data_IF_383026110659
#
_entry.id   IF_383026110659
#
_cell.length_a   1.000
_cell.length_b   1.000
_cell.length_c   1.000
_cell.angle_alpha   90.00
_cell.angle_beta   90.00
_cell.angle_gamma   90.00
#
_symmetry.space_group_name_H-M   'P 1'
#
loop_
_entity.id
_entity.type
_entity.pdbx_description
1 polymer ?
#
# COMPACT_ATOMS: atom_id res chain seq x y z
N UNK A 1 -27.74 -5.93 50.23
CA UNK A 1 -26.87 -7.30 50.07
C UNK A 1 -26.04 -7.48 50.56
N UNK A 2 -25.84 -9.09 51.30
CA UNK A 2 -24.54 -9.36 51.75
C UNK A 2 -24.11 -10.36 51.44
N UNK A 3 -22.58 -10.58 51.18
CA UNK A 3 -22.33 -11.93 50.48
C UNK A 3 -21.15 -12.63 51.59
N UNK A 4 -20.91 -13.96 51.70
CA UNK A 4 -20.03 -14.58 52.29
C UNK A 4 -18.56 -15.06 51.74
N UNK A 5 -17.82 -14.44 52.48
CA UNK A 5 -16.39 -14.77 52.37
C UNK A 5 -15.88 -15.89 52.29
N UNK A 6 -16.12 -16.56 51.14
CA UNK A 6 -15.43 -18.16 50.61
C UNK A 6 -14.14 -19.06 51.75
N UNK A 7 -12.97 -17.72 51.83
CA UNK A 7 -12.54 -18.82 53.03
C UNK A 7 -12.54 -18.30 54.23
N UNK A 8 -13.13 -17.51 55.24
CA UNK A 8 -12.81 -17.24 56.15
C UNK A 8 -14.67 -17.45 56.89
N UNK A 9 -15.46 -17.45 55.86
CA UNK A 9 -17.14 -17.72 56.08
C UNK A 9 -17.43 -16.26 57.19
N UNK A 10 -17.41 -14.92 56.80
CA UNK A 10 -17.65 -14.04 57.73
C UNK A 10 -18.91 -13.09 56.11
N UNK A 11 -20.04 -13.15 56.95
CA UNK A 11 -20.57 -11.97 55.95
C UNK A 11 -19.87 -10.55 55.69
N UNK A 12 -19.92 -9.68 54.71
CA UNK A 12 -19.31 -8.64 53.88
C UNK A 12 -19.98 -8.40 53.43
N UNK A 13 -20.34 -6.40 53.18
CA UNK A 13 -21.21 -6.07 52.10
C UNK A 13 -20.94 -6.82 50.64
N UNK A 14 -21.67 -6.46 49.70
CA UNK A 14 -21.28 -7.48 48.34
C UNK A 14 -20.77 -6.41 47.69
N UNK A 15 -20.43 -5.12 47.80
CA UNK A 15 -19.61 -4.17 47.71
C UNK A 15 -18.46 -4.11 47.78
N UNK A 16 -18.03 -4.88 48.79
CA UNK A 16 -16.30 -4.70 49.13
C UNK A 16 -15.85 -5.48 48.78
N UNK A 17 -14.59 -5.60 47.38
CA UNK A 17 -13.96 -6.21 46.74
C UNK A 17 -13.06 -6.81 47.57
N UNK A 18 -12.31 -6.64 48.83
CA UNK A 18 -11.77 -7.68 49.66
C UNK A 18 -12.18 -7.49 51.09
N UNK A 19 -12.00 -8.80 51.43
CA UNK A 19 -12.82 -9.19 53.13
C UNK A 19 -11.27 -8.49 54.09
N UNK A 20 -12.36 -7.28 54.51
CA UNK A 20 -11.37 -7.02 55.93
C UNK A 20 -10.71 -7.99 56.85
N UNK A 21 -11.53 -9.14 56.77
CA UNK A 21 -10.49 -10.15 58.23
C UNK A 21 -9.60 -10.62 57.41
N UNK A 22 -9.50 -11.05 56.08
CA UNK A 22 -8.19 -12.37 55.65
C UNK A 22 -7.93 -11.76 54.78
N UNK A 23 -8.24 -10.92 53.76
CA UNK A 23 -7.59 -10.18 52.73
C UNK A 23 -7.86 -10.74 51.63
N UNK A 24 -9.24 -11.79 51.36
CA UNK A 24 -9.17 -12.58 50.18
C UNK A 24 -9.72 -11.11 49.29
N UNK A 25 -9.80 -11.50 48.07
CA UNK A 25 -10.18 -10.81 46.83
C UNK A 25 -11.99 -11.45 47.03
N UNK A 26 -12.80 -10.51 46.60
CA UNK A 26 -14.18 -11.67 46.16
C UNK A 26 -13.93 -12.07 44.51
N UNK A 27 -14.46 -12.68 44.49
CA UNK A 27 -15.06 -13.50 43.32
C UNK A 27 -15.67 -12.52 42.24
N UNK A 28 -17.19 -11.71 42.95
CA UNK A 28 -17.80 -11.10 42.60
C UNK A 28 -16.92 -9.53 41.84
N UNK A 29 -15.96 -9.24 42.47
CA UNK A 29 -14.77 -8.34 41.60
C UNK A 29 -14.59 -8.66 40.70
N UNK A 30 -15.27 -7.51 39.32
CA UNK A 30 -14.32 -7.87 38.30
C UNK A 30 -12.93 -6.73 38.26
N UNK A 31 -11.80 -7.34 37.76
CA UNK A 31 -10.65 -6.67 37.70
C UNK A 31 -10.91 -5.31 37.04
N UNK A 32 -9.92 -4.50 36.59
CA UNK A 32 -10.50 -4.01 35.06
C UNK A 32 -9.08 -3.52 34.97
N UNK A 33 -8.15 -4.18 33.77
CA UNK A 33 -6.85 -4.13 33.84
C UNK A 33 -6.38 -2.75 33.05
N UNK A 34 -5.62 -2.63 32.99
CA UNK A 34 -4.66 -1.25 32.72
C UNK A 34 -3.99 -1.13 31.55
N UNK A 35 -4.00 -2.09 31.07
CA UNK A 35 -3.30 -2.72 29.41
C UNK A 35 -4.15 -2.96 28.51
N UNK A 36 -5.47 -3.77 28.97
CA UNK A 36 -6.59 -4.23 28.40
C UNK A 36 -7.39 -3.07 28.02
N UNK A 37 -7.59 -1.78 28.67
CA UNK A 37 -7.98 -0.37 28.36
C UNK A 37 -7.22 -0.09 27.94
N UNK A 38 -5.77 0.32 27.85
CA UNK A 38 -5.45 0.52 26.41
C UNK A 38 -4.95 0.07 25.40
N UNK A 39 -5.17 -1.14 25.20
CA UNK A 39 -4.68 -1.68 23.82
C UNK A 39 -6.41 -1.05 23.31
N UNK A 40 -7.48 -1.28 24.05
CA UNK A 40 -8.97 -1.28 23.71
C UNK A 40 -8.98 0.38 23.10
N UNK A 41 -8.20 0.89 23.78
CA UNK A 41 -8.07 2.93 23.34
C UNK A 41 -7.33 2.89 22.09
N UNK A 42 -6.23 2.20 21.91
CA UNK A 42 -4.90 2.74 21.01
C UNK A 42 -5.54 2.25 19.67
N UNK A 43 -6.24 1.09 19.84
CA UNK A 43 -7.01 0.03 18.58
C UNK A 43 -8.54 0.21 18.32
N UNK A 44 -9.08 0.23 19.51
CA UNK A 44 -10.40 -0.01 19.10
C UNK A 44 -11.19 1.86 19.60
N UNK A 45 -10.56 2.96 19.72
CA UNK A 45 -9.81 3.82 20.52
C UNK A 45 -11.49 4.71 19.68
N UNK A 46 -11.49 4.53 18.09
CA UNK A 46 -12.49 5.18 17.29
C UNK A 46 -13.93 4.39 17.51
N UNK A 47 -14.64 3.59 18.40
CA UNK A 47 -15.72 3.29 18.39
C UNK A 47 -15.96 3.36 20.31
N UNK A 48 -14.71 3.81 21.03
CA UNK A 48 -14.72 3.75 22.32
C UNK A 48 -15.24 2.50 23.18
N UNK A 49 -14.20 1.76 22.87
CA UNK A 49 -14.33 0.12 23.63
C UNK A 49 -13.68 0.50 24.58
N UNK A 50 -12.62 1.43 24.70
CA UNK A 50 -12.33 1.40 26.32
C UNK A 50 -13.01 1.98 27.52
N UNK A 51 -13.79 2.74 26.80
CA UNK A 51 -15.12 3.78 27.60
C UNK A 51 -16.04 2.90 28.12
N UNK A 52 -16.57 1.71 27.61
CA UNK A 52 -17.57 0.90 27.43
C UNK A 52 -16.81 -0.27 28.14
N UNK A 53 -15.72 -0.32 28.21
CA UNK A 53 -15.03 -1.67 28.75
C UNK A 53 -14.88 -1.06 30.49
N UNK A 54 -14.34 0.38 30.76
CA UNK A 54 -14.92 1.06 32.43
C UNK A 54 -15.73 1.17 32.63
N UNK A 55 -17.05 0.76 32.25
CA UNK A 55 -18.18 0.91 32.27
C UNK A 55 -18.96 2.30 32.48
N UNK A 56 -18.62 3.26 31.33
CA UNK A 56 -18.52 4.54 31.41
C UNK A 56 -19.57 4.77 30.44
N UNK A 57 -20.49 5.24 30.10
CA UNK A 57 -21.76 5.67 29.57
C UNK A 57 -21.36 6.43 27.88
N UNK A 58 -20.42 7.35 28.34
CA UNK A 58 -19.74 8.33 27.47
C UNK A 58 -19.12 8.07 26.39
N UNK A 59 -19.00 6.55 26.51
CA UNK A 59 -18.62 5.94 25.22
C UNK A 59 -19.68 6.26 23.61
N UNK A 60 -20.64 6.17 23.99
CA UNK A 60 -21.98 6.37 23.00
C UNK A 60 -21.69 7.59 21.98
N UNK A 61 -20.91 8.79 22.72
CA UNK A 61 -20.52 9.47 21.79
C UNK A 61 -19.73 9.67 20.86
N UNK A 62 -18.66 8.38 21.45
CA UNK A 62 -17.42 7.88 20.19
C UNK A 62 -17.96 7.15 19.12
N UNK A 63 -19.19 5.97 19.28
CA UNK A 63 -20.08 5.61 18.57
C UNK A 63 -20.81 6.47 17.43
N UNK A 64 -21.26 7.74 18.11
CA UNK A 64 -22.27 9.00 17.20
C UNK A 64 -20.90 9.66 16.42
N UNK A 65 -19.43 10.02 16.93
CA UNK A 65 -18.71 10.22 16.71
C UNK A 65 -18.04 9.60 15.35
N UNK A 66 -18.04 8.58 15.37
CA UNK A 66 -16.99 7.53 14.55
C UNK A 66 -16.20 7.99 13.57
N UNK A 67 -17.34 8.52 12.79
CA UNK A 67 -17.54 8.85 11.17
C UNK A 67 -16.26 10.01 11.10
N UNK A 68 -16.16 10.97 12.27
CA UNK A 68 -15.31 12.21 12.11
C UNK A 68 -13.79 12.04 11.81
N UNK A 69 -13.83 10.78 12.58
CA UNK A 69 -12.28 10.83 13.16
C UNK A 69 -11.47 11.17 14.61
N UNK A 70 -12.48 12.06 14.68
CA UNK A 70 -12.34 12.99 16.51
C UNK A 70 -11.88 11.69 17.12
N UNK A 71 -13.19 10.75 17.06
CA UNK A 71 -12.64 9.49 18.61
C UNK A 71 -11.67 8.46 18.14
N UNK A 72 -10.82 8.89 17.35
CA UNK A 72 -9.43 8.21 16.79
C UNK A 72 -8.50 8.57 17.70
N UNK A 73 -8.65 10.25 17.32
CA UNK A 73 -7.07 11.05 17.88
C UNK A 73 -7.32 11.31 19.21
N UNK A 74 -8.66 11.41 19.87
CA UNK A 74 -8.97 11.99 21.60
C UNK A 74 -8.70 10.14 22.03
N UNK A 75 -8.95 8.73 21.77
CA UNK A 75 -9.02 7.14 22.39
C UNK A 75 -7.00 7.19 22.07
N UNK A 76 -6.44 7.65 20.99
CA UNK A 76 -4.96 7.20 21.29
C UNK A 76 -4.31 8.08 22.29
N UNK A 77 -4.86 9.13 22.34
CA UNK A 77 -4.46 10.44 23.56
C UNK A 77 -4.69 9.53 25.14
N UNK A 78 -5.98 9.04 25.16
CA UNK A 78 -6.31 8.45 26.59
C UNK A 78 -5.62 7.00 27.03
N UNK A 79 -5.27 6.19 25.53
CA UNK A 79 -4.51 5.15 25.54
C UNK A 79 -3.26 5.42 25.66
N UNK A 80 -2.59 6.39 25.75
CA UNK A 80 -1.13 6.74 25.76
C UNK A 80 -1.11 7.01 27.46
N UNK A 81 -2.54 8.34 28.00
CA UNK A 81 -2.04 8.37 29.35
C UNK A 81 -2.42 7.17 30.25
N UNK A 82 -3.64 6.29 29.66
CA UNK A 82 -3.68 4.79 30.92
C UNK A 82 -2.10 4.03 29.88
N UNK A 83 -1.22 3.79 29.51
CA UNK A 83 -0.28 3.43 29.74
C UNK A 83 1.08 4.07 30.59
N UNK A 84 0.61 5.41 30.67
CA UNK A 84 1.77 6.19 31.75
C UNK A 84 0.99 6.29 32.96
N UNK A 85 -0.21 5.89 33.38
CA UNK A 85 -0.89 6.22 34.81
C UNK A 85 0.07 4.74 35.15
N UNK A 86 0.34 4.98 36.24
CA UNK A 86 0.93 3.85 37.62
C UNK A 86 0.06 3.15 37.98
N UNK A 87 0.13 1.76 37.78
CA UNK A 87 -0.79 0.81 38.55
C UNK A 87 -1.80 0.71 39.37
N UNK A 88 -0.48 1.42 40.59
CA UNK A 88 -1.37 1.73 42.24
C UNK A 88 -1.93 3.00 41.77
N UNK A 89 -2.08 3.89 41.20
CA UNK A 89 -3.26 5.23 40.68
C UNK A 89 -4.20 4.88 39.70
N UNK A 90 -3.92 3.48 39.02
CA UNK A 90 -5.00 2.84 38.18
C UNK A 90 -6.17 1.99 39.38
N UNK A 91 -5.48 1.34 40.24
CA UNK A 91 -5.80 0.59 40.43
C UNK A 91 -6.76 1.50 41.53
N UNK A 92 -6.28 2.36 42.53
CA UNK A 92 -7.04 3.49 43.41
C UNK A 92 -8.54 4.25 42.55
N UNK A 93 -8.67 4.06 40.99
CA UNK A 93 -9.23 5.33 40.14
C UNK A 93 -10.35 3.70 40.15
N UNK A 94 -9.90 2.33 39.43
CA UNK A 94 -10.85 1.62 38.54
C UNK A 94 -11.16 0.36 39.48
N UNK A 95 -10.20 -0.07 40.28
CA UNK A 95 -10.32 -1.21 40.98
C UNK A 95 -10.27 -1.29 42.89
N UNK A 96 -10.97 0.01 43.38
CA UNK A 96 -11.21 0.27 44.88
C UNK A 96 -9.76 0.03 45.65
N UNK A 97 -8.78 0.55 44.94
CA UNK A 97 -7.28 -0.16 45.56
C UNK A 97 -6.83 -1.13 45.75
N UNK A 98 -7.45 -2.13 44.71
CA UNK A 98 -6.88 -3.81 44.96
C UNK A 98 -6.05 -3.70 43.81
N UNK A 99 -5.17 -4.71 44.10
CA UNK A 99 -3.35 -5.08 42.88
C UNK A 99 -3.92 -6.40 42.37
N UNK A 100 -3.75 -6.72 41.44
CA UNK A 100 -4.12 -8.33 41.15
C UNK A 100 -2.46 -8.81 40.19
N UNK A 101 -1.55 -7.87 40.36
CA UNK A 101 -0.22 -8.01 40.40
C UNK A 101 0.50 -6.60 39.32
N UNK A 102 1.21 -6.75 38.88
CA UNK A 102 2.27 -5.87 37.77
C UNK A 102 1.96 -6.36 36.36
N UNK A 103 1.42 -5.53 35.62
CA UNK A 103 0.93 -5.60 33.96
C UNK A 103 2.31 -4.98 33.39
N UNK A 104 2.27 -5.51 32.40
CA UNK A 104 3.86 -5.32 31.41
C UNK A 104 2.93 -4.90 30.16
N UNK A 105 3.08 -2.92 29.57
CA UNK A 105 2.70 -2.72 28.74
C UNK A 105 3.64 -2.59 27.62
N UNK A 106 4.95 -3.23 27.43
CA UNK A 106 5.76 -3.13 26.28
C UNK A 106 5.30 -3.84 25.34
N UNK A 107 4.68 -5.02 25.49
CA UNK A 107 4.23 -5.40 24.11
C UNK A 107 2.99 -4.35 22.98
N UNK A 108 2.04 -4.03 24.12
CA UNK A 108 0.78 -3.29 23.43
C UNK A 108 1.67 -1.75 22.70
N UNK A 109 3.08 -1.21 23.98
CA UNK A 109 3.46 0.13 22.84
C UNK A 109 3.87 -0.42 21.17
N UNK A 110 4.84 -1.54 21.22
CA UNK A 110 5.56 -2.17 20.50
C UNK A 110 4.57 -2.47 19.25
N UNK A 111 3.37 -2.77 19.71
CA UNK A 111 2.29 -3.22 18.40
C UNK A 111 1.78 -1.72 17.91
N UNK A 112 1.75 -0.73 18.73
CA UNK A 112 0.92 0.65 18.61
C UNK A 112 1.39 1.21 17.52
N UNK A 113 3.21 1.17 17.75
CA UNK A 113 3.74 1.81 16.77
C UNK A 113 4.42 0.91 15.64
N UNK A 114 4.58 -0.61 15.93
CA UNK A 114 5.12 -0.77 14.90
C UNK A 114 3.76 -1.27 13.70
N UNK A 115 2.25 -1.65 13.81
CA UNK A 115 1.21 -1.84 13.01
C UNK A 115 1.36 -0.56 12.34
N UNK A 116 1.31 0.81 12.63
CA UNK A 116 1.05 2.24 11.33
C UNK A 116 2.42 1.79 10.66
N UNK A 117 3.22 1.77 11.08
CA UNK A 117 4.28 2.14 10.40
C UNK A 117 4.52 1.04 9.52
N UNK A 118 4.01 -0.65 9.51
CA UNK A 118 4.00 -1.34 8.37
C UNK A 118 2.95 -1.04 7.74
N UNK A 119 1.58 -0.46 8.08
CA UNK A 119 1.04 0.27 6.59
C UNK A 119 1.30 1.39 5.75
N UNK A 120 2.13 2.37 6.60
CA UNK A 120 2.72 3.54 5.39
C UNK A 120 3.70 3.00 4.81
N UNK A 121 4.44 1.71 4.67
CA UNK A 121 5.51 1.41 4.24
C UNK A 121 4.63 0.57 2.92
N UNK A 122 3.27 0.09 3.60
CA UNK A 122 2.51 -0.80 2.08
C UNK A 122 1.96 0.59 1.30
N UNK A 123 1.36 1.90 1.47
CA UNK A 123 1.17 2.72 0.77
C UNK A 123 1.95 3.48 -0.25
N UNK A 124 3.51 3.90 1.04
CA UNK A 124 4.34 3.96 0.00
C UNK A 124 4.97 2.74 -1.46
N UNK A 125 4.88 1.84 -1.16
CA UNK A 125 5.09 0.73 -1.56
C UNK A 125 4.26 0.67 -3.06
N UNK A 126 2.75 0.87 -2.73
CA UNK A 126 1.50 0.69 -3.57
C UNK A 126 2.10 2.23 -4.52
N UNK A 127 2.26 3.24 -4.50
CA UNK A 127 2.64 4.32 -5.17
C UNK A 127 4.15 3.98 -5.35
N UNK A 128 5.06 3.55 -5.24
CA UNK A 128 6.60 3.62 -5.88
C UNK A 128 6.51 2.68 -6.98
N UNK A 129 5.86 1.38 -7.01
CA UNK A 129 5.86 0.07 -8.04
C UNK A 129 5.45 0.90 -9.32
N UNK A 130 4.15 1.45 -9.28
CA UNK A 130 3.41 1.90 -11.01
C UNK A 130 4.44 2.90 -11.73
N UNK A 131 5.18 3.75 -10.89
CA UNK A 131 6.18 4.46 -11.31
C UNK A 131 6.87 3.85 -11.87
N UNK A 132 7.69 3.12 -11.08
CA UNK A 132 9.17 2.56 -11.36
C UNK A 132 8.90 1.76 -12.63
N UNK A 133 7.84 0.80 -12.75
CA UNK A 133 7.57 0.45 -13.89
C UNK A 133 7.48 1.43 -15.51
N UNK A 134 7.22 2.32 -15.16
CA UNK A 134 6.84 3.31 -16.41
C UNK A 134 8.12 3.74 -16.55
N UNK A 135 9.13 3.61 -15.78
CA UNK A 135 10.58 4.47 -15.82
C UNK A 135 11.33 3.25 -16.99
N UNK A 136 11.44 2.27 -16.39
CA UNK A 136 11.67 1.07 -16.81
C UNK A 136 11.26 1.05 -18.49
N UNK A 137 9.84 0.84 -18.78
CA UNK A 137 10.12 0.99 -20.37
C UNK A 137 10.11 2.05 -20.92
N UNK A 138 10.30 3.18 -20.60
CA UNK A 138 10.81 4.28 -21.18
C UNK A 138 12.29 4.31 -21.88
N UNK A 139 12.78 3.88 -20.74
CA UNK A 139 14.18 3.56 -21.00
C UNK A 139 14.13 1.92 -22.01
N UNK A 140 14.18 1.19 -21.78
CA UNK A 140 14.00 0.07 -22.72
C UNK A 140 13.24 0.62 -24.25
N UNK A 141 12.11 1.52 -24.18
CA UNK A 141 12.09 1.60 -25.57
C UNK A 141 12.77 2.29 -26.07
N UNK A 142 13.58 3.50 -25.50
CA UNK A 142 14.54 5.14 -25.99
C UNK A 142 15.74 3.49 -26.68
N UNK A 143 16.31 2.48 -25.95
CA UNK A 143 17.03 1.50 -26.40
C UNK A 143 16.79 0.95 -27.86
N UNK A 144 15.28 0.24 -28.02
CA UNK A 144 14.60 -0.42 -28.80
C UNK A 144 14.40 0.86 -29.86
N UNK A 145 14.51 2.15 -29.83
CA UNK A 145 14.69 3.08 -30.88
C UNK A 145 15.75 3.12 -31.69
N UNK A 146 16.61 3.06 -30.83
CA UNK A 146 18.24 2.87 -31.80
C UNK A 146 18.09 1.86 -32.87
N UNK A 147 17.43 0.92 -32.75
CA UNK A 147 17.79 -0.16 -33.51
C UNK A 147 16.65 -0.18 -34.50
N UNK A 148 15.62 0.67 -34.08
CA UNK A 148 14.57 1.15 -34.67
C UNK A 148 14.98 1.71 -36.50
N UNK A 149 16.17 3.01 -35.67
CA UNK A 149 16.09 4.28 -36.58
C UNK A 149 17.16 3.59 -37.94
N UNK A 150 17.69 2.34 -37.81
CA UNK A 150 18.75 1.88 -38.70
C UNK A 150 17.78 0.85 -40.02
N UNK A 151 16.31 0.65 -39.00
CA UNK A 151 15.58 0.03 -39.76
C UNK A 151 15.08 1.08 -41.28
N UNK A 152 14.41 1.91 -40.39
CA UNK A 152 13.53 3.29 -40.47
C UNK A 152 14.39 4.10 -41.79
N UNK A 153 15.27 4.30 -41.65
CA UNK A 153 16.48 4.53 -42.78
C UNK A 153 16.15 3.76 -43.77
N UNK A 154 16.91 2.34 -43.63
CA UNK A 154 16.44 1.58 -44.96
C UNK A 154 15.69 1.70 -45.71
N UNK A 155 14.06 1.51 -44.66
CA UNK A 155 12.92 1.29 -45.39
C UNK A 155 13.19 2.83 -46.42
N UNK A 156 13.44 4.02 -45.89
CA UNK A 156 13.52 5.35 -46.71
C UNK A 156 14.10 5.33 -47.60
N UNK A 157 15.27 4.42 -47.65
CA UNK A 157 16.33 4.80 -48.88
C UNK A 157 15.40 4.29 -49.84
N UNK A 158 15.09 2.92 -49.63
CA UNK A 158 14.85 1.78 -50.82
C UNK A 158 13.10 2.54 -51.26
N UNK A 159 12.27 2.79 -50.25
CA UNK A 159 11.40 3.89 -50.84
C UNK A 159 11.57 5.14 -51.68
N UNK A 160 12.54 5.78 -51.22
CA UNK A 160 13.58 6.77 -52.47
C UNK A 160 13.78 6.07 -53.50
N UNK A 161 14.79 5.22 -53.60
CA UNK A 161 15.47 4.72 -54.77
C UNK A 161 14.45 3.84 -55.90
N UNK A 162 13.31 3.08 -55.36
CA UNK A 162 12.61 2.10 -56.07
C UNK A 162 11.17 2.73 -56.16
N UNK A 163 11.27 3.57 -55.48
CA UNK A 163 9.51 3.75 -55.15
C UNK A 163 8.93 3.64 -55.18
N UNK A 164 8.71 2.86 -54.15
CA UNK A 164 7.89 1.39 -53.88
C UNK A 164 8.16 1.36 -52.11
N UNK A 165 7.14 1.06 -51.47
CA UNK A 165 7.32 0.22 -50.25
C UNK A 165 7.92 -1.06 -50.61
N UNK A 166 8.78 -1.66 -49.01
CA UNK A 166 9.50 -2.58 -49.03
C UNK A 166 8.31 -3.81 -48.77
N UNK A 167 8.20 -4.68 -49.29
CA UNK A 167 7.24 -5.90 -48.86
C UNK A 167 7.55 -6.65 -47.61
N UNK A 168 8.75 -6.49 -47.43
CA UNK A 168 9.49 -7.34 -46.35
C UNK A 168 10.79 -7.08 -46.08
N UNK A 169 11.17 -7.29 -45.10
CA UNK A 169 12.85 -6.81 -44.89
C UNK A 169 14.06 -7.29 -45.41
N UNK A 170 13.56 -8.44 -45.73
CA UNK A 170 15.03 -8.92 -46.47
C UNK A 170 15.20 -8.50 -47.86
N UNK A 171 14.23 -7.86 -47.72
CA UNK A 171 14.75 -6.73 -49.43
C UNK A 171 15.55 -5.62 -48.90
N UNK A 172 15.45 -5.67 -47.64
CA UNK A 172 16.32 -4.19 -47.61
C UNK A 172 17.57 -4.52 -46.85
N UNK A 173 18.31 -5.86 -47.01
CA UNK A 173 19.92 -6.45 -47.40
C UNK A 173 20.60 -5.81 -45.73
N UNK A 174 19.80 -5.50 -44.76
CA UNK A 174 20.05 -5.66 -43.58
C UNK A 174 20.79 -6.49 -43.04
N UNK A 175 22.53 -6.38 -43.44
CA UNK A 175 23.35 -7.85 -42.61
C UNK A 175 23.35 -7.58 -40.95
N UNK A 176 22.60 -7.74 -40.36
CA UNK A 176 22.30 -7.40 -38.70
C UNK A 176 21.03 -8.08 -37.77
N UNK A 177 21.74 -9.33 -36.81
CA UNK A 177 20.88 -9.48 -36.12
C UNK A 177 19.71 -8.36 -35.60
N UNK A 178 18.59 -8.50 -36.13
CA UNK A 178 17.34 -7.60 -35.44
C UNK A 178 17.26 -7.58 -33.87
N UNK A 179 17.55 -9.03 -33.17
CA UNK A 179 16.95 -9.15 -32.17
C UNK A 179 18.07 -8.67 -31.06
N UNK A 180 17.50 -8.74 -29.90
CA UNK A 180 18.29 -8.44 -28.92
C UNK A 180 17.25 -8.50 -27.37
N UNK A 181 17.97 -8.26 -26.40
CA UNK A 181 17.50 -8.81 -25.10
C UNK A 181 16.09 -7.94 -24.90
N UNK A 182 15.65 -6.53 -25.58
CA UNK A 182 14.16 -6.46 -25.71
C UNK A 182 13.63 -6.64 -26.65
N UNK A 183 14.16 -7.01 -27.82
CA UNK A 183 13.38 -7.11 -29.33
C UNK A 183 13.43 -8.96 -29.44
N UNK A 184 12.12 -9.25 -29.47
CA UNK A 184 12.25 -10.75 -29.98
C UNK A 184 12.27 -11.16 -31.39
N UNK A 185 11.71 -9.97 -32.38
CA UNK A 185 11.65 -10.07 -33.52
C UNK A 185 11.11 -8.30 -34.50
N UNK A 186 11.89 -8.27 -35.77
CA UNK A 186 11.31 -7.11 -36.25
C UNK A 186 11.08 -7.69 -37.52
N UNK A 187 9.95 -6.89 -37.94
CA UNK A 187 9.42 -7.21 -39.41
C UNK A 187 8.94 -6.17 -39.75
N UNK A 188 9.27 -5.97 -41.72
CA UNK A 188 8.64 -5.08 -42.01
C UNK A 188 7.48 -5.83 -43.42
N UNK A 189 6.51 -5.06 -42.88
CA UNK A 189 5.38 -5.12 -44.27
C UNK A 189 4.51 -3.93 -44.48
N UNK A 190 4.59 -3.60 -46.10
CA UNK A 190 4.77 -2.71 -46.78
C UNK A 190 4.99 -1.32 -46.11
N UNK A 191 6.51 -1.57 -45.78
CA UNK A 191 7.09 -0.26 -45.25
C UNK A 191 6.66 -0.09 -43.92
N UNK A 192 5.73 -0.60 -43.16
CA UNK A 192 4.88 -0.51 -42.11
C UNK A 192 6.10 -1.37 -41.20
N UNK A 193 6.78 -1.11 -39.97
CA UNK A 193 7.78 -1.76 -39.15
C UNK A 193 6.71 -2.40 -37.61
N UNK A 194 6.91 -3.61 -37.61
CA UNK A 194 6.46 -4.38 -36.71
C UNK A 194 8.01 -4.32 -35.86
N UNK A 195 7.80 -3.72 -34.08
CA UNK A 195 9.12 -4.52 -33.39
C UNK A 195 7.56 -5.32 -32.11
N UNK A 196 8.69 -6.28 -32.28
CA UNK A 196 7.76 -7.48 -31.21
C UNK A 196 9.18 -7.24 -29.56
N UNK A 197 8.53 -7.33 -28.43
CA UNK A 197 9.34 -7.12 -27.49
C UNK A 197 9.38 -8.92 -26.60
N UNK A 198 10.35 -8.97 -26.34
CA UNK A 198 10.43 -10.52 -25.70
C UNK A 198 9.50 -9.69 -24.16
N UNK A 199 8.92 -11.34 -23.84
CA UNK A 199 7.90 -11.23 -22.35
C UNK A 199 8.78 -10.64 -21.30
N UNK A 200 10.02 -10.72 -21.50
CA UNK A 200 10.71 -10.87 -20.21
C UNK A 200 11.69 -8.97 -19.93
N UNK A 201 11.07 -8.38 -21.16
CA UNK A 201 11.64 -7.04 -21.88
C UNK A 201 11.17 -6.16 -20.73
N UNK A 202 9.64 -6.38 -20.06
CA UNK A 202 9.16 -5.33 -19.14
C UNK A 202 8.53 -4.14 -19.79
N UNK A 203 8.36 -4.19 -21.64
CA UNK A 203 7.34 -3.20 -22.38
C UNK A 203 6.32 -4.52 -22.45
N UNK A 204 5.17 -3.98 -22.22
CA UNK A 204 3.81 -5.37 -22.62
C UNK A 204 3.34 -4.43 -24.22
N UNK A 205 3.27 -4.94 -24.94
CA UNK A 205 2.64 -4.55 -26.49
C UNK A 205 4.08 -5.01 -27.77
N UNK A 206 3.20 -4.43 -28.58
CA UNK A 206 4.18 -4.49 -29.90
C UNK A 206 4.16 -2.75 -30.11
N UNK A 207 5.40 -2.42 -30.62
CA UNK A 207 5.67 -1.10 -31.34
C UNK A 207 5.35 -0.85 -32.38
N UNK A 208 4.67 -0.29 -33.48
CA UNK A 208 4.19 -0.34 -34.60
C UNK A 208 4.86 1.14 -35.45
N UNK A 209 5.67 1.37 -36.48
CA UNK A 209 6.05 1.98 -36.95
C UNK A 209 5.52 2.60 -38.36
N UNK A 210 4.67 3.41 -38.87
CA UNK A 210 4.07 3.33 -40.22
C UNK A 210 4.75 4.66 -40.60
N UNK A 211 5.00 4.42 -42.20
CA UNK A 211 5.72 5.80 -42.57
C UNK A 211 4.64 5.95 -43.41
N UNK A 212 4.58 7.80 -43.76
CA UNK A 212 4.17 8.77 -44.42
C UNK A 212 4.48 9.36 -44.75
N UNK A 213 4.27 9.20 -46.45
CA UNK A 213 4.46 10.30 -47.44
C UNK A 213 4.19 11.49 -47.12
N UNK A 214 4.82 13.00 -46.56
CA UNK A 214 4.45 13.85 -46.96
C UNK A 214 5.08 14.62 -48.07
N UNK A 215 4.56 15.53 -48.81
CA UNK A 215 5.36 15.81 -50.10
C UNK A 215 6.71 16.51 -49.55
N UNK A 216 7.16 16.77 -48.68
CA UNK A 216 8.55 17.14 -47.91
C UNK A 216 9.42 15.80 -47.71
N UNK A 217 8.90 14.81 -47.50
CA UNK A 217 9.97 13.82 -47.02
C UNK A 217 9.28 12.72 -46.58
N UNK A 218 9.55 11.54 -46.09
CA UNK A 218 8.90 10.38 -45.43
C UNK A 218 8.65 10.96 -43.53
N UNK A 219 7.82 10.47 -42.86
CA UNK A 219 7.37 11.34 -41.83
C UNK A 219 6.81 9.78 -40.75
N UNK A 220 7.30 9.43 -39.68
CA UNK A 220 6.42 8.53 -38.99
C UNK A 220 5.55 8.22 -38.02
N UNK A 221 4.72 7.57 -37.91
CA UNK A 221 3.52 7.50 -37.22
C UNK A 221 3.56 6.50 -36.12
N UNK A 222 3.40 6.58 -34.95
CA UNK A 222 3.30 5.42 -34.14
C UNK A 222 2.01 4.90 -33.64
N UNK A 223 0.82 5.66 -34.12
CA UNK A 223 -0.06 5.79 -33.43
C UNK A 223 -0.96 4.50 -33.18
N UNK A 224 -0.76 3.54 -34.23
CA UNK A 224 -0.71 1.99 -33.97
C UNK A 224 -0.15 1.11 -33.06
N UNK A 225 0.49 1.78 -32.57
CA UNK A 225 1.23 1.22 -31.38
C UNK A 225 0.63 0.53 -30.19
N UNK A 226 0.59 -0.65 -29.60
CA UNK A 226 -0.08 -1.05 -28.27
C UNK A 226 0.45 -1.52 -27.46
N UNK A 227 2.03 -0.65 -26.93
CA UNK A 227 2.71 -0.10 -25.88
C UNK A 227 1.53 1.34 -25.40
N UNK A 228 2.23 1.04 -23.87
CA UNK A 228 1.61 2.27 -23.30
C UNK A 228 2.35 3.61 -23.53
N UNK A 229 1.07 4.81 -24.43
CA UNK A 229 0.86 5.85 -24.53
C UNK A 229 2.27 6.38 -24.17
N UNK A 230 2.24 6.50 -23.03
CA UNK A 230 2.60 7.65 -21.75
C UNK A 230 4.21 6.99 -22.54
N UNK A 231 5.01 5.69 -22.75
CA UNK A 231 6.09 5.01 -22.64
C UNK A 231 6.55 5.50 -24.37
N UNK A 232 5.92 6.05 -25.17
CA UNK A 232 5.92 6.45 -26.19
C UNK A 232 7.02 7.14 -26.47
N UNK A 233 8.32 7.63 -27.25
CA UNK A 233 8.99 8.18 -27.38
C UNK A 233 8.28 9.90 -27.81
N UNK A 234 8.52 11.25 -27.47
CA UNK A 234 8.13 12.58 -27.93
C UNK A 234 7.96 12.45 -29.46
N UNK A 235 8.12 12.25 -29.78
CA UNK A 235 7.91 12.07 -31.55
C UNK A 235 6.92 11.39 -31.62
N UNK A 236 6.49 10.47 -31.16
CA UNK A 236 5.25 9.76 -31.64
C UNK A 236 4.00 10.56 -30.61
N UNK A 237 4.57 10.72 -29.73
CA UNK A 237 3.06 11.60 -28.73
C UNK A 237 2.57 12.92 -29.36
N UNK A 238 3.12 13.43 -30.50
CA UNK A 238 2.97 14.67 -30.57
C UNK A 238 2.40 14.88 -31.83
N UNK A 239 1.30 14.04 -32.32
CA UNK A 239 0.61 14.08 -33.22
C UNK A 239 -0.92 14.34 -33.24
N UNK A 240 -1.20 15.61 -33.18
CA UNK A 240 -2.75 15.90 -33.07
C UNK A 240 -3.80 15.85 -34.45
#
# INVERSE_FOLDING_TARGET
MESQCKKCGILIPTESPKCPSCGEIQDTFHYKSRIAAAALALFGGIFGFHRFFLGQWWGIFYLLLCWTYIPFIVGLIEGIVFLCTSQDEWNKKYNQGVSAGKEKGTVVVVIAVLFPLSAIFGIFAAIAIPAYQSYIQKAQLAETHMMTDTVMMAVEIYALSEQKWPESIEVLDLSGDLTSSQIRSMEVDNGVIYVHFNDDSGVYGNLVITPESTGQGISWDCSQSTVEYTALPSKCRMQF
#
